data_IF_501771094260
#
_entry.id   IF_501771094260
#
_cell.length_a   1.000
_cell.length_b   1.000
_cell.length_c   1.000
_cell.angle_alpha   90.00
_cell.angle_beta   90.00
_cell.angle_gamma   90.00
#
_symmetry.space_group_name_H-M   'P 1'
#
loop_
_entity.id
_entity.type
_entity.pdbx_description
1 polymer ?
#
# COMPACT_ATOMS: atom_id res chain seq x y z
N UNK A 1 70.28 -8.70 35.27
CA UNK A 1 69.81 -9.32 34.20
C UNK A 1 68.11 -9.54 34.38
N UNK A 2 67.58 -8.92 33.31
CA UNK A 2 65.80 -8.54 33.23
C UNK A 2 65.44 -9.58 32.47
N UNK A 3 64.43 -10.10 32.75
CA UNK A 3 63.84 -11.10 31.45
C UNK A 3 63.02 -10.54 30.90
N UNK A 4 62.89 -11.19 29.23
CA UNK A 4 62.60 -10.20 28.54
C UNK A 4 60.85 -10.46 28.68
N UNK A 5 60.41 -8.93 28.50
CA UNK A 5 58.97 -8.81 28.18
C UNK A 5 58.46 -9.53 27.06
N UNK A 6 57.24 -10.16 27.17
CA UNK A 6 56.16 -10.66 26.23
C UNK A 6 55.60 -10.25 25.81
N UNK A 7 54.95 -10.49 24.11
CA UNK A 7 55.05 -9.62 23.13
C UNK A 7 52.83 -9.25 23.25
N UNK A 8 52.65 -8.39 23.47
CA UNK A 8 51.08 -7.98 23.44
C UNK A 8 50.35 -8.86 22.22
N UNK A 9 48.78 -9.41 22.28
CA UNK A 9 47.97 -10.10 21.51
C UNK A 9 47.42 -8.59 20.72
N UNK A 10 47.54 -8.76 19.49
CA UNK A 10 47.11 -7.57 18.77
C UNK A 10 45.60 -7.72 18.76
N UNK A 11 45.09 -6.67 19.01
CA UNK A 11 43.08 -6.76 18.76
C UNK A 11 43.13 -6.61 17.42
N UNK A 12 42.57 -8.01 16.64
CA UNK A 12 42.38 -7.82 15.64
C UNK A 12 40.64 -7.11 15.83
N UNK A 13 40.77 -5.74 14.30
CA UNK A 13 39.85 -5.19 14.92
C UNK A 13 38.89 -5.50 13.32
N UNK A 14 37.38 -6.29 14.18
CA UNK A 14 36.65 -6.44 13.17
C UNK A 14 36.18 -5.28 12.60
N UNK A 15 35.97 -5.05 11.47
CA UNK A 15 35.22 -3.75 10.73
C UNK A 15 34.08 -3.93 10.88
N UNK A 16 33.55 -3.59 11.58
CA UNK A 16 31.59 -3.47 11.35
C UNK A 16 31.17 -2.79 10.12
N UNK A 17 31.11 -3.56 8.85
CA UNK A 17 30.67 -3.03 7.79
C UNK A 17 28.88 -2.69 7.80
N UNK A 18 29.01 -1.54 8.53
CA UNK A 18 27.53 -0.51 8.47
C UNK A 18 26.87 -0.79 7.14
N UNK A 19 26.20 -1.76 7.11
CA UNK A 19 25.19 -1.69 5.93
C UNK A 19 24.33 -0.31 5.92
N UNK A 20 24.73 1.20 5.37
CA UNK A 20 24.25 1.64 4.95
C UNK A 20 22.78 1.28 3.91
N UNK A 21 21.93 1.78 4.41
CA UNK A 21 20.43 1.72 4.24
C UNK A 21 20.73 2.42 2.40
N UNK A 22 19.92 1.86 1.54
CA UNK A 22 19.39 2.22 0.01
C UNK A 22 19.40 3.61 0.00
N UNK A 23 19.47 4.72 -1.03
CA UNK A 23 18.58 5.73 -0.93
C UNK A 23 17.10 5.63 -1.04
N UNK A 24 16.40 6.69 -0.69
CA UNK A 24 14.57 6.98 -0.64
C UNK A 24 14.38 5.78 -2.10
N UNK A 25 14.67 6.95 -3.09
CA UNK A 25 14.68 6.50 -5.06
C UNK A 25 15.04 4.85 -5.35
N UNK A 26 16.06 4.43 -4.44
CA UNK A 26 16.09 2.72 -4.60
C UNK A 26 15.06 2.01 -3.97
N UNK A 27 14.39 2.19 -2.60
CA UNK A 27 13.36 1.66 -2.13
C UNK A 27 11.83 1.77 -2.78
N UNK A 28 11.73 3.46 -3.36
CA UNK A 28 10.56 3.32 -4.49
C UNK A 28 10.76 2.90 -5.32
N UNK A 29 11.79 2.23 -6.14
CA UNK A 29 11.95 1.59 -7.69
C UNK A 29 11.81 0.03 -7.18
N UNK A 30 12.22 -0.28 -6.20
CA UNK A 30 12.30 -1.77 -6.22
C UNK A 30 10.72 -2.19 -5.30
N UNK A 31 9.91 -1.10 -4.97
CA UNK A 31 8.75 -1.25 -4.42
C UNK A 31 7.75 -1.58 -6.24
N UNK A 32 7.86 -0.92 -6.71
CA UNK A 32 7.12 -0.21 -8.09
C UNK A 32 7.61 -1.83 -8.55
N UNK A 33 9.14 -2.09 -8.95
CA UNK A 33 9.07 -3.16 -9.68
C UNK A 33 8.33 -4.48 -9.40
N UNK A 34 8.27 -4.55 -7.53
CA UNK A 34 7.31 -5.89 -6.81
C UNK A 34 6.47 -5.63 -7.10
N UNK A 35 5.50 -4.88 -6.95
CA UNK A 35 4.34 -3.77 -7.48
C UNK A 35 3.64 -4.64 -8.54
N UNK A 36 4.62 -3.91 -9.79
CA UNK A 36 3.67 -4.22 -11.35
C UNK A 36 4.25 -6.11 -11.35
N UNK A 37 5.22 -6.88 -11.11
CA UNK A 37 6.06 -7.69 -10.54
C UNK A 37 4.54 -8.89 -10.49
N UNK A 38 3.39 -8.07 -9.41
CA UNK A 38 2.64 -8.51 -8.15
C UNK A 38 1.48 -8.54 -9.41
N UNK A 39 1.50 -7.61 -9.83
CA UNK A 39 -0.20 -7.84 -10.94
C UNK A 39 0.13 -8.55 -11.87
N UNK A 40 0.92 -8.41 -12.81
CA UNK A 40 1.33 -9.40 -13.98
C UNK A 40 1.21 -10.65 -13.64
N UNK A 41 1.66 -11.21 -12.40
CA UNK A 41 1.73 -12.60 -12.31
C UNK A 41 -0.41 -13.37 -12.10
N UNK A 42 -1.11 -12.24 -11.59
CA UNK A 42 -2.32 -12.63 -11.57
C UNK A 42 -2.93 -13.51 -12.92
N UNK A 43 -2.56 -12.74 -13.76
CA UNK A 43 -2.85 -13.50 -15.25
C UNK A 43 -4.47 -13.16 -14.98
N UNK A 44 -4.52 -11.95 -14.73
CA UNK A 44 -6.64 -11.78 -14.73
C UNK A 44 -6.69 -10.44 -16.11
N UNK A 45 -7.38 -11.15 -16.73
CA UNK A 45 -7.22 -9.70 -17.99
C UNK A 45 -8.35 -8.52 -18.09
N UNK A 46 -8.78 -8.16 -16.67
CA UNK A 46 -8.92 -7.10 -16.05
C UNK A 46 -8.09 -6.61 -15.85
N UNK A 47 -7.41 -7.13 -14.65
CA UNK A 47 -6.11 -6.50 -14.13
C UNK A 47 -5.05 -6.09 -15.37
N UNK A 48 -4.80 -6.96 -16.81
CA UNK A 48 -4.07 -6.80 -17.80
C UNK A 48 -4.68 -5.64 -18.08
N UNK A 49 -6.18 -5.06 -18.47
CA UNK A 49 -6.30 -4.40 -18.81
C UNK A 49 -5.98 -2.94 -18.14
N UNK A 50 -6.00 -2.62 -17.07
CA UNK A 50 -5.47 -1.42 -16.43
C UNK A 50 -4.00 -1.26 -16.50
N UNK A 51 -3.20 -2.13 -16.51
CA UNK A 51 -1.99 -2.10 -16.98
C UNK A 51 -1.56 -1.77 -17.92
N UNK A 52 -2.20 -1.79 -19.18
CA UNK A 52 -2.50 -1.18 -20.37
C UNK A 52 -2.58 0.49 -20.22
N UNK A 53 -3.11 0.89 -19.75
CA UNK A 53 -3.16 2.34 -19.25
C UNK A 53 -1.81 3.11 -18.86
N UNK A 54 -0.70 2.39 -18.32
CA UNK A 54 0.46 2.80 -17.98
C UNK A 54 1.58 3.28 -19.23
N UNK A 55 1.86 4.39 -18.46
CA UNK A 55 2.54 5.04 -19.22
C UNK A 55 3.51 4.04 -19.45
N UNK A 56 4.67 4.09 -21.00
CA UNK A 56 5.77 3.29 -21.10
C UNK A 56 6.82 3.86 -20.67
N UNK A 57 6.99 4.68 -19.54
CA UNK A 57 8.08 5.38 -18.75
C UNK A 57 7.26 6.02 -17.83
N UNK A 58 7.33 6.07 -16.70
CA UNK A 58 6.75 6.87 -15.72
C UNK A 58 7.69 7.60 -15.07
N UNK A 59 7.23 8.57 -14.74
CA UNK A 59 8.66 9.97 -14.20
C UNK A 59 8.34 9.97 -12.96
N UNK A 60 9.35 9.64 -12.15
CA UNK A 60 9.37 9.33 -10.93
C UNK A 60 9.08 11.24 -10.13
N UNK A 61 8.91 11.50 -9.10
CA UNK A 61 8.65 12.43 -8.00
C UNK A 61 9.34 12.48 -7.07
N UNK A 62 10.21 13.07 -6.30
CA UNK A 62 10.70 13.46 -5.27
C UNK A 62 9.47 14.41 -4.34
N UNK A 63 9.06 13.19 -3.52
CA UNK A 63 7.65 13.27 -3.05
C UNK A 63 8.37 13.69 -1.03
N UNK A 64 7.70 14.68 -0.46
CA UNK A 64 8.32 14.82 0.90
C UNK A 64 7.50 13.84 2.04
N UNK A 65 8.58 12.69 2.27
CA UNK A 65 7.87 11.39 3.27
C UNK A 65 6.77 12.39 3.72
N UNK A 66 5.83 11.37 4.35
CA UNK A 66 4.37 11.41 5.50
C UNK A 66 3.93 10.63 6.09
N UNK A 67 4.06 10.34 6.90
CA UNK A 67 3.43 9.16 7.71
C UNK A 67 2.54 9.47 8.40
N UNK A 68 1.55 8.57 8.69
CA UNK A 68 0.13 8.91 9.47
C UNK A 68 0.19 7.16 10.70
N UNK A 69 -0.84 7.56 11.83
CA UNK A 69 -1.02 6.79 12.76
C UNK A 69 -1.57 5.40 12.24
N UNK A 70 -2.03 5.11 11.18
CA UNK A 70 -2.72 3.78 10.91
C UNK A 70 -1.32 2.96 10.13
N UNK A 71 0.10 3.60 10.25
CA UNK A 71 1.20 2.84 9.91
C UNK A 71 1.19 1.58 11.01
N UNK A 72 0.95 2.13 12.01
CA UNK A 72 0.94 1.62 13.22
C UNK A 72 0.89 -0.49 13.49
N UNK A 73 0.09 -0.22 11.99
CA UNK A 73 -0.98 -1.81 12.12
C UNK A 73 -0.50 -2.27 10.59
N UNK A 74 0.74 -1.86 9.81
CA UNK A 74 1.92 -2.46 8.33
C UNK A 74 2.77 -3.03 8.77
N UNK A 75 3.38 -3.21 9.54
CA UNK A 75 3.97 -4.03 10.17
C UNK A 75 3.53 -5.72 10.36
N UNK A 76 2.29 -5.84 11.06
CA UNK A 76 0.88 -6.66 11.61
C UNK A 76 1.11 -7.50 9.79
N UNK A 77 -0.11 -6.31 8.78
CA UNK A 77 -0.44 -6.63 7.65
C UNK A 77 0.45 -7.00 6.85
N UNK A 78 1.87 -6.59 7.03
CA UNK A 78 2.70 -7.42 5.80
C UNK A 78 3.06 -8.67 6.88
N UNK A 79 3.32 -9.21 7.87
CA UNK A 79 3.27 -10.64 8.25
C UNK A 79 2.68 -11.48 7.86
N UNK A 80 1.26 -10.38 7.71
CA UNK A 80 -0.29 -11.96 7.31
C UNK A 80 -0.12 -12.23 5.32
N UNK A 81 0.20 -11.31 4.90
CA UNK A 81 0.17 -11.34 3.34
C UNK A 81 0.82 -12.85 2.96
N UNK A 82 0.34 -13.80 2.63
CA UNK A 82 0.54 -14.75 2.09
C UNK A 82 1.47 -14.86 0.24
N UNK A 83 2.12 -16.20 0.20
CA UNK A 83 2.49 -16.62 -0.76
C UNK A 83 3.84 -15.34 -1.85
N UNK A 84 3.01 -15.25 -2.71
CA UNK A 84 3.86 -14.20 -3.44
C UNK A 84 2.80 -12.86 -3.09
N UNK A 85 2.49 -12.45 -2.48
CA UNK A 85 1.64 -11.48 -2.08
C UNK A 85 3.06 -10.59 -0.65
N UNK A 86 3.59 -11.79 0.09
CA UNK A 86 4.47 -11.10 0.96
C UNK A 86 5.95 -10.32 0.71
N UNK A 87 6.76 -10.71 -0.58
CA UNK A 87 7.59 -10.07 -0.91
C UNK A 87 7.43 -8.27 -0.85
N UNK A 88 5.73 -8.55 -1.52
CA UNK A 88 5.72 -6.81 -1.67
C UNK A 88 4.94 -6.10 -0.50
N UNK A 89 4.65 -6.24 0.08
CA UNK A 89 3.89 -6.03 1.34
C UNK A 89 5.22 -5.68 2.34
N UNK A 90 5.89 -6.43 2.31
CA UNK A 90 7.51 -6.43 3.32
C UNK A 90 8.21 -5.42 2.50
N UNK A 91 8.44 -4.97 1.46
CA UNK A 91 8.84 -3.77 0.77
C UNK A 91 8.28 -3.03 0.96
N UNK A 92 6.78 -2.88 0.76
CA UNK A 92 6.32 -1.64 1.34
C UNK A 92 6.54 -1.30 3.00
N UNK A 93 6.30 -2.24 3.50
CA UNK A 93 6.79 -1.91 4.82
C UNK A 93 8.18 -1.26 5.02
N UNK A 94 9.01 -1.93 4.26
CA UNK A 94 10.42 -1.55 4.44
C UNK A 94 10.45 -0.06 4.27
N UNK A 95 9.78 0.25 3.22
CA UNK A 95 9.72 1.62 2.04
C UNK A 95 9.04 2.95 3.08
N UNK A 96 7.76 2.42 3.94
CA UNK A 96 6.95 3.00 4.52
C UNK A 96 7.10 4.33 5.03
N UNK A 97 8.56 4.44 5.72
CA UNK A 97 8.65 5.77 6.43
C UNK A 97 9.51 7.15 5.29
N UNK A 98 9.79 6.09 3.83
CA UNK A 98 10.35 7.15 2.62
C UNK A 98 8.73 7.30 1.62
N UNK A 99 8.00 7.44 1.79
CA UNK A 99 6.52 7.20 1.24
C UNK A 99 5.64 8.40 1.47
N UNK A 100 5.18 8.75 0.79
CA UNK A 100 3.80 10.24 1.47
C UNK A 100 2.28 9.19 1.20
N UNK A 101 2.51 9.18 2.70
CA UNK A 101 1.17 8.39 2.88
C UNK A 101 -0.25 9.59 2.73
N UNK A 102 -1.44 9.10 2.49
CA UNK A 102 -2.25 10.41 2.63
C UNK A 102 -3.70 9.56 3.02
N UNK A 103 -4.68 10.49 3.26
CA UNK A 103 -5.62 10.09 3.79
C UNK A 103 -6.90 11.13 2.60
N UNK A 104 -8.05 10.60 2.29
CA UNK A 104 -8.87 10.93 1.19
C UNK A 104 -9.95 12.53 2.31
N UNK A 105 -10.28 11.66 3.82
CA UNK A 105 -11.01 12.27 4.29
C UNK A 105 -10.45 12.80 5.87
N UNK A 106 -11.36 13.83 6.61
CA UNK A 106 -11.20 14.80 7.34
C UNK A 106 -11.80 14.23 8.48
N UNK A 107 -11.15 14.39 9.95
CA UNK A 107 -12.16 14.42 11.32
C UNK A 107 -13.70 14.74 11.12
N UNK A 108 -13.72 15.64 10.36
CA UNK A 108 -15.15 16.39 10.41
C UNK A 108 -16.08 14.76 9.67
N UNK A 109 -15.34 13.80 8.66
CA UNK A 109 -15.99 13.04 7.34
C UNK A 109 -16.20 11.86 8.74
N UNK A 110 -15.37 11.14 9.75
CA UNK A 110 -15.28 9.89 9.90
C UNK A 110 -15.04 10.01 11.28
N UNK A 111 -14.33 11.31 11.82
CA UNK A 111 -14.00 11.38 13.15
C UNK A 111 -12.23 10.62 13.34
N UNK A 112 -11.81 10.64 14.53
CA UNK A 112 -10.24 10.68 14.47
C UNK A 112 -10.06 8.75 14.71
N UNK A 113 -10.97 8.44 15.02
CA UNK A 113 -10.72 7.06 15.23
C UNK A 113 -10.74 6.41 13.98
N UNK A 114 -11.37 6.83 13.08
CA UNK A 114 -11.16 6.33 11.78
C UNK A 114 -10.09 6.51 10.82
N UNK A 115 -9.68 7.66 11.20
CA UNK A 115 -8.03 8.39 10.48
C UNK A 115 -7.11 7.44 10.99
N UNK A 116 -7.24 7.23 12.58
CA UNK A 116 -5.91 6.75 13.46
C UNK A 116 -6.10 5.29 12.48
N UNK A 117 -6.81 4.38 12.01
CA UNK A 117 -6.57 3.34 10.99
C UNK A 117 -6.86 3.29 9.85
N UNK A 118 -6.80 4.49 9.09
CA UNK A 118 -6.90 4.70 7.57
C UNK A 118 -5.88 5.31 6.44
N UNK A 119 -5.55 5.20 5.51
CA UNK A 119 -4.91 5.66 5.10
C UNK A 119 -4.04 5.00 3.59
N UNK A 120 -3.95 5.34 2.66
CA UNK A 120 -3.44 4.45 1.77
C UNK A 120 -1.88 5.72 0.87
N UNK A 121 -1.36 4.86 0.11
CA UNK A 121 -0.27 5.60 -0.50
C UNK A 121 -0.17 5.57 -2.17
N UNK A 122 -0.63 6.27 -3.14
CA UNK A 122 -0.45 6.34 -4.28
C UNK A 122 1.23 6.39 -4.80
N UNK A 123 1.02 4.92 -5.35
CA UNK A 123 2.62 4.81 -6.17
C UNK A 123 2.69 5.22 -7.61
N UNK A 124 1.92 4.92 -8.28
CA UNK A 124 1.40 5.42 -9.60
C UNK A 124 0.35 6.86 -9.76
N UNK A 125 0.01 7.52 -10.27
CA UNK A 125 -0.97 8.79 -10.47
C UNK A 125 -0.33 9.85 -10.71
N UNK A 126 -1.44 10.54 -10.72
CA UNK A 126 -1.41 12.18 -10.35
C UNK A 126 -1.21 13.07 -8.67
N UNK A 127 -0.56 11.99 -7.92
CA UNK A 127 0.09 12.49 -6.43
C UNK A 127 1.04 11.62 -6.25
N UNK A 128 0.93 10.06 -7.27
CA UNK A 128 2.18 9.28 -6.97
C UNK A 128 3.41 9.67 -6.73
N UNK A 129 4.49 8.62 -6.25
CA UNK A 129 6.03 8.89 -6.52
C UNK A 129 5.98 8.29 -7.70
N UNK A 130 5.34 8.28 -8.75
CA UNK A 130 5.56 8.16 -10.35
C UNK A 130 4.40 8.41 -10.97
N UNK A 131 4.45 9.27 -11.82
CA UNK A 131 3.69 10.34 -12.23
C UNK A 131 2.89 9.36 -13.46
N UNK A 132 2.05 9.29 -13.24
CA UNK A 132 0.83 9.29 -14.64
C UNK A 132 -0.45 9.56 -14.33
N UNK A 133 -1.07 9.96 -15.11
CA UNK A 133 -2.34 11.05 -15.61
C UNK A 133 -3.69 10.00 -15.79
N UNK A 134 -3.35 8.38 -16.27
CA UNK A 134 -4.37 7.35 -16.94
C UNK A 134 -4.80 6.41 -15.93
N UNK A 135 -3.61 6.29 -14.86
CA UNK A 135 -4.04 5.45 -13.71
C UNK A 135 -3.49 6.04 -12.83
N UNK A 136 -4.38 5.73 -11.38
CA UNK A 136 -3.73 6.12 -10.08
C UNK A 136 -3.94 4.34 -9.26
N UNK A 137 -2.71 4.05 -8.46
CA UNK A 137 -2.52 2.77 -8.55
C UNK A 137 -1.79 2.80 -6.92
N UNK A 138 -2.23 1.91 -6.41
CA UNK A 138 -1.17 2.02 -4.41
C UNK A 138 -2.05 0.91 -3.41
N UNK A 139 -1.46 1.41 -2.74
CA UNK A 139 -1.73 0.49 -1.35
C UNK A 139 -3.19 1.49 -0.61
N UNK A 140 -3.98 0.78 -0.36
CA UNK A 140 -4.48 1.13 0.93
C UNK A 140 -4.49 0.11 2.21
N UNK A 141 -4.15 0.82 3.44
CA UNK A 141 -3.96 0.16 4.75
C UNK A 141 -5.50 0.29 5.58
N UNK A 142 -6.50 -0.19 5.85
CA UNK A 142 -6.96 -0.63 7.37
C UNK A 142 -6.93 -1.08 8.55
N UNK A 143 -6.79 -0.12 9.31
CA UNK A 143 -6.23 -0.76 10.80
C UNK A 143 -7.51 -2.12 11.03
N UNK A 144 -7.31 -2.78 12.24
CA UNK A 144 -8.84 -3.39 12.87
C UNK A 144 -10.14 -2.97 13.08
N UNK A 145 -10.78 -3.72 13.15
CA UNK A 145 -12.40 -3.50 13.33
C UNK A 145 -12.75 -1.84 13.41
N UNK A 146 -12.27 -1.36 11.81
CA UNK A 146 -13.30 0.04 11.23
C UNK A 146 -14.37 -1.03 9.83
N UNK A 147 -14.98 0.12 9.45
CA UNK A 147 -15.69 0.31 8.48
C UNK A 147 -15.25 1.16 7.62
N UNK A 148 -14.78 0.84 6.82
CA UNK A 148 -14.76 2.07 5.82
C UNK A 148 -16.73 2.00 5.13
N UNK A 149 -17.19 3.32 5.30
CA UNK A 149 -18.57 3.60 4.58
C UNK A 149 -18.88 3.33 3.13
N UNK A 150 -19.74 3.04 2.58
CA UNK A 150 -20.31 2.93 1.45
C UNK A 150 -19.71 4.22 0.94
N UNK A 151 -19.12 4.58 -0.31
CA UNK A 151 -18.55 5.28 -1.33
C UNK A 151 -18.50 5.12 -2.92
N UNK A 152 -19.08 5.79 -3.46
CA UNK A 152 -18.23 6.33 -4.97
C UNK A 152 -17.97 6.99 -5.74
N UNK A 153 -16.80 6.94 -6.99
CA UNK A 153 -16.45 7.24 -7.52
C UNK A 153 -16.50 7.35 -9.03
N UNK A 154 -16.34 8.24 -10.01
CA UNK A 154 -16.28 8.01 -11.25
C UNK A 154 -15.61 7.34 -11.94
N UNK A 155 -13.90 6.84 -11.61
CA UNK A 155 -13.11 6.22 -11.85
C UNK A 155 -13.43 4.63 -11.71
N UNK A 156 -13.66 4.01 -12.60
CA UNK A 156 -13.35 2.39 -12.34
C UNK A 156 -12.62 2.08 -11.67
N UNK A 157 -12.70 0.97 -10.63
CA UNK A 157 -12.00 0.64 -9.77
C UNK A 157 -11.50 -0.95 -9.69
N UNK A 158 -10.53 -1.24 -9.29
CA UNK A 158 -10.06 -2.80 -8.73
C UNK A 158 -9.22 -2.54 -7.43
N UNK A 159 -9.83 -3.49 -6.64
CA UNK A 159 -9.13 -3.77 -5.27
C UNK A 159 -8.71 -5.36 -5.39
N UNK A 160 -7.01 -5.21 -4.93
CA UNK A 160 -6.81 -6.78 -4.68
C UNK A 160 -6.64 -6.90 -3.24
N UNK A 161 -6.85 -7.21 -2.10
CA UNK A 161 -6.45 -7.97 -0.85
C UNK A 161 -4.84 -8.51 -1.02
N UNK A 162 -3.93 -7.69 -0.14
CA UNK A 162 -2.82 -8.98 0.23
C UNK A 162 -3.14 -9.82 1.33
N UNK A 163 -3.96 -9.14 2.46
CA UNK A 163 -4.08 -9.74 3.28
C UNK A 163 -5.78 -10.45 3.49
N UNK A 164 -5.98 -11.94 3.71
CA UNK A 164 -7.31 -12.34 4.44
C UNK A 164 -8.42 -11.63 5.32
N UNK A 165 -9.54 -12.27 5.07
CA UNK A 165 -10.04 -11.63 6.53
C UNK A 165 -11.24 -10.33 6.44
N UNK A 166 -10.45 -9.74 5.55
CA UNK A 166 -11.36 -8.48 5.08
C UNK A 166 -12.65 -8.72 4.12
N UNK A 167 -13.71 -8.11 4.46
CA UNK A 167 -15.15 -8.01 3.93
C UNK A 167 -15.56 -6.56 3.02
N UNK A 168 -15.94 -7.06 1.83
CA UNK A 168 -16.80 -6.26 1.03
C UNK A 168 -18.35 -6.07 0.66
N UNK A 169 -18.70 -5.16 0.68
CA UNK A 169 -20.18 -4.65 0.00
C UNK A 169 -19.81 -4.24 -0.97
N UNK A 170 -20.69 -4.53 -2.40
CA UNK A 170 -20.87 -4.15 -3.82
C UNK A 170 -22.01 -4.02 -4.28
N UNK A 171 -22.76 -2.85 -4.20
CA UNK A 171 -23.94 -1.86 -4.87
C UNK A 171 -24.92 -2.40 -3.26
N UNK A 172 -24.83 -1.89 -2.32
CA UNK A 172 -25.17 -2.62 -1.57
C UNK A 172 -25.96 -4.03 -0.44
N UNK A 173 -24.95 -4.77 -1.54
CA UNK A 173 -25.13 -6.37 -1.25
C UNK A 173 -24.75 -6.47 -0.13
N UNK A 174 -24.85 -6.06 0.81
CA UNK A 174 -24.10 -7.07 2.13
C UNK A 174 -22.39 -7.11 1.84
N UNK A 175 -22.10 -7.60 3.17
CA UNK A 175 -20.62 -7.97 2.93
C UNK A 175 -20.11 -9.34 3.21
N UNK A 176 -18.72 -9.64 1.99
CA UNK A 176 -18.84 -11.20 1.66
C UNK A 176 -17.05 -10.94 2.38
N UNK A 177 -16.99 -11.92 2.63
CA UNK A 177 -15.20 -12.21 2.81
C UNK A 177 -14.69 -12.08 1.84
N UNK A 178 -13.24 -11.69 1.66
CA UNK A 178 -12.88 -11.60 0.05
C UNK A 178 -11.33 -12.40 0.68
N UNK A 179 -10.81 -13.46 -0.29
CA UNK A 179 -9.48 -14.30 0.02
C UNK A 179 -8.37 -13.04 -0.74
N UNK A 180 -7.38 -12.99 0.18
CA UNK A 180 -6.17 -13.01 -0.71
C UNK A 180 -6.06 -13.29 -1.89
N UNK A 181 -5.25 -11.72 -2.97
CA UNK A 181 -5.11 -12.25 -3.91
C UNK A 181 -6.45 -12.20 -4.87
N UNK A 182 -7.49 -12.04 -4.30
CA UNK A 182 -8.63 -11.94 -5.54
C UNK A 182 -9.05 -10.76 -5.65
N UNK A 183 -9.68 -10.28 -7.21
CA UNK A 183 -9.76 -9.14 -8.02
C UNK A 183 -11.18 -8.72 -7.93
N UNK A 184 -11.33 -7.94 -7.04
CA UNK A 184 -12.89 -7.12 -6.66
C UNK A 184 -13.07 -5.70 -7.54
N UNK A 185 -13.90 -6.07 -8.59
CA UNK A 185 -13.97 -4.95 -9.79
C UNK A 185 -15.14 -4.14 -8.93
N UNK A 186 -15.32 -2.88 -9.08
CA UNK A 186 -16.17 -1.82 -9.06
C UNK A 186 -16.42 -0.83 -10.26
N UNK A 187 -17.10 -1.36 -10.99
CA UNK A 187 -17.42 -0.79 -12.15
C UNK A 187 -17.34 1.33 -11.78
N UNK A 188 -17.58 2.23 -12.37
CA UNK A 188 -18.16 3.52 -12.55
C UNK A 188 -19.00 3.94 -11.57
N UNK A 189 -19.07 4.43 -10.30
CA UNK A 189 -20.11 4.91 -9.78
C UNK A 189 -20.80 4.24 -9.06
N UNK A 190 -20.12 2.31 -8.94
CA UNK A 190 -20.98 1.35 -8.19
C UNK A 190 -20.67 1.94 -6.40
N UNK A 191 -21.66 1.71 -5.56
CA UNK A 191 -21.08 2.10 -4.29
C UNK A 191 -20.47 0.59 -4.05
N UNK A 192 -19.70 0.65 -2.77
CA UNK A 192 -19.26 -0.01 -2.11
C UNK A 192 -18.49 0.38 -0.86
N UNK A 193 -18.09 -0.86 0.25
CA UNK A 193 -17.95 -0.54 1.73
C UNK A 193 -16.74 -1.83 1.74
N UNK A 194 -15.87 -1.22 2.63
CA UNK A 194 -15.29 -2.04 3.46
C UNK A 194 -15.27 -2.47 5.10
N UNK A 195 -15.08 -3.90 5.30
CA UNK A 195 -14.94 -3.80 6.79
C UNK A 195 -14.06 -4.51 7.22
N UNK A 196 -12.99 -4.68 8.39
CA UNK A 196 -11.52 -5.04 8.67
C UNK A 196 -12.18 -5.65 10.16
N UNK A 197 -12.12 -7.48 10.42
CA UNK A 197 -12.70 -7.88 11.58
C UNK A 197 -11.24 -7.55 12.45
N UNK A 198 -10.38 -8.45 13.32
CA UNK A 198 -9.34 -7.72 14.07
C UNK A 198 -8.24 -8.05 13.75
N UNK A 199 -7.98 -8.36 12.46
CA UNK A 199 -6.53 -8.01 11.41
C UNK A 199 -6.59 -6.66 10.99
N UNK A 200 -6.15 -6.17 10.23
CA UNK A 200 -5.79 -5.18 9.51
C UNK A 200 -5.72 -5.69 8.43
N UNK A 201 -6.32 -5.11 6.99
CA UNK A 201 -6.24 -4.66 5.84
C UNK A 201 -5.34 -4.43 5.20
N UNK A 202 -4.42 -4.88 4.27
CA UNK A 202 -3.34 -4.36 3.34
C UNK A 202 -4.22 -4.83 1.64
N UNK A 203 -4.43 -4.17 1.19
CA UNK A 203 -5.06 -4.16 -0.37
C UNK A 203 -4.29 -3.35 -1.58
N UNK A 204 -3.90 -3.53 -2.46
CA UNK A 204 -3.86 -2.93 -3.33
C UNK A 204 -4.94 -2.39 -3.90
N UNK A 205 -5.19 -0.83 -4.67
CA UNK A 205 -5.95 -0.45 -5.34
C UNK A 205 -5.41 0.27 -6.83
N UNK A 206 -6.35 0.13 -7.89
CA UNK A 206 -5.86 0.69 -9.40
C UNK A 206 -7.01 1.61 -9.65
N UNK A 207 -7.37 2.57 -9.94
CA UNK A 207 -8.42 3.22 -10.58
C UNK A 207 -8.10 3.95 -11.99
N UNK A 208 -9.13 4.17 -13.05
CA UNK A 208 -8.78 4.63 -14.67
C UNK A 208 -9.93 4.83 -14.73
N UNK A 209 -10.22 6.08 -16.14
CA UNK A 209 -11.30 6.23 -16.69
C UNK A 209 -12.36 7.51 -16.06
N UNK A 210 -11.44 8.50 -15.01
CA UNK A 210 -12.00 9.22 -14.31
C UNK A 210 -11.19 10.45 -13.37
N UNK A 211 -11.65 11.36 -12.62
CA UNK A 211 -10.55 12.33 -12.03
C UNK A 211 -9.65 11.37 -11.17
N UNK A 212 -9.02 11.17 -11.19
CA UNK A 212 -8.02 10.18 -10.24
C UNK A 212 -7.68 10.33 -8.95
N UNK A 213 -7.51 11.99 -8.64
CA UNK A 213 -7.74 12.45 -7.30
C UNK A 213 -9.19 13.30 -6.79
N UNK A 214 -10.19 12.39 -7.29
CA UNK A 214 -11.51 12.76 -6.74
C UNK A 214 -11.54 12.34 -5.21
N UNK A 215 -12.35 13.41 -4.18
CA UNK A 215 -12.97 13.01 -3.13
C UNK A 215 -14.02 12.02 -3.46
N UNK A 216 -13.69 10.27 -2.80
CA UNK A 216 -15.09 9.84 -3.26
C UNK A 216 -16.42 10.51 -2.58
N UNK A 217 -17.70 10.36 -3.33
CA UNK A 217 -18.66 10.27 -2.57
C UNK A 217 -19.30 9.19 -1.28
N UNK A 218 -19.36 9.96 -0.29
CA UNK A 218 -19.79 9.05 0.90
C UNK A 218 -21.24 9.07 0.88
N UNK A 219 -22.20 7.92 1.08
CA UNK A 219 -23.41 7.44 0.75
C UNK A 219 -23.80 6.77 1.94
N UNK A 220 -22.83 6.31 2.54
CA UNK A 220 -23.45 5.43 3.97
C UNK A 220 -22.87 6.60 5.45
N UNK A 221 -23.42 6.23 6.62
CA UNK A 221 -22.91 6.74 7.51
C UNK A 221 -22.04 5.84 8.08
N UNK A 222 -21.58 5.87 8.92
CA UNK A 222 -20.30 5.20 9.87
C UNK A 222 -20.91 4.47 11.16
#
# INVERSE_FOLDING_TARGET
MMPPRKPEPQRSGCAQISQREPPVTTRTHDLLRLFMAYLDRRGDPLVASFLDEIEPALAERELAPQGLACLQYLPRAAALAPGDAAPLAAQLAHAAEALRWGQTYCEADFGESFLDRYGWVELIGTRGHFASDSLAAGFLLLGPEITYPDHHHLAEEIYIPLTAGAEWSKGGRGFVARAAGEVIHHPSNVSHAMRTGREPLLALYLWRGGPLAQKSTVTGRA
#
